data_IF_236746026354
#
_entry.id   IF_236746026354
#
_cell.length_a   1.000
_cell.length_b   1.000
_cell.length_c   1.000
_cell.angle_alpha   90.00
_cell.angle_beta   90.00
_cell.angle_gamma   90.00
#
_symmetry.space_group_name_H-M   'P 1'
#
loop_
_entity.id
_entity.type
_entity.pdbx_description
1 polymer ?
#
# COMPACT_ATOMS: atom_id res chain seq x y z
N UNK A 1 9.75 11.42 -17.25
CA UNK A 1 9.16 10.30 -17.10
C UNK A 1 10.12 8.93 -16.98
N UNK A 2 10.04 8.24 -15.47
CA UNK A 2 10.95 7.11 -15.27
C UNK A 2 11.39 5.74 -15.94
N UNK A 3 9.88 5.39 -16.41
CA UNK A 3 9.50 4.64 -17.50
C UNK A 3 8.97 4.47 -18.86
N UNK A 4 9.39 4.32 -19.85
CA UNK A 4 8.80 4.42 -21.53
C UNK A 4 7.51 3.79 -20.97
N UNK A 5 6.22 5.10 -21.54
CA UNK A 5 4.77 4.33 -21.47
C UNK A 5 4.71 2.86 -22.03
N UNK A 6 5.53 3.06 -23.45
CA UNK A 6 5.09 2.01 -24.37
C UNK A 6 5.53 0.78 -23.18
N UNK A 7 6.64 0.58 -22.72
CA UNK A 7 6.59 -0.84 -21.94
C UNK A 7 5.53 -1.16 -20.97
N UNK A 8 5.05 0.40 -20.41
CA UNK A 8 4.30 -0.42 -19.23
C UNK A 8 2.79 -0.44 -20.19
N UNK A 9 2.67 -0.13 -20.97
CA UNK A 9 1.54 -0.74 -22.08
C UNK A 9 1.85 -2.16 -22.47
N UNK A 10 2.45 -2.04 -22.83
CA UNK A 10 3.35 -4.05 -23.58
C UNK A 10 3.21 -4.75 -21.92
N UNK A 11 4.13 -4.42 -21.16
CA UNK A 11 4.20 -5.21 -19.67
C UNK A 11 2.21 -5.42 -19.52
N UNK A 12 1.33 -4.30 -19.34
CA UNK A 12 0.18 -4.94 -18.88
C UNK A 12 -0.96 -5.22 -19.93
N UNK A 13 -0.18 -4.90 -20.70
CA UNK A 13 -0.99 -5.53 -21.61
C UNK A 13 -1.23 -7.52 -21.37
N UNK A 14 -0.27 -8.33 -21.08
CA UNK A 14 0.25 -9.00 -20.92
C UNK A 14 -0.45 -10.12 -19.65
N UNK A 15 -0.91 -8.64 -18.95
CA UNK A 15 -1.69 -9.57 -17.42
C UNK A 15 -3.18 -9.77 -17.67
N UNK A 16 -3.02 -11.07 -17.25
CA UNK A 16 -4.15 -12.28 -17.29
C UNK A 16 -5.89 -11.44 -16.51
N UNK A 17 -5.65 -10.66 -15.90
CA UNK A 17 -6.48 -9.90 -14.35
C UNK A 17 -6.81 -10.28 -13.45
N UNK A 18 -7.28 -9.94 -12.37
CA UNK A 18 -7.91 -10.49 -11.62
C UNK A 18 -8.65 -11.47 -11.28
N UNK A 19 -9.51 -11.50 -10.23
CA UNK A 19 -10.69 -12.53 -10.18
C UNK A 19 -12.07 -11.27 -10.80
N UNK A 20 -13.29 -11.71 -10.99
CA UNK A 20 -14.45 -10.75 -11.52
C UNK A 20 -14.57 -10.07 -10.67
N UNK A 21 -14.91 -10.62 -9.04
CA UNK A 21 -15.11 -9.08 -8.14
C UNK A 21 -13.82 -8.31 -8.30
N UNK A 22 -12.77 -8.43 -8.35
CA UNK A 22 -11.86 -7.83 -8.22
C UNK A 22 -11.72 -6.30 -9.32
N UNK A 23 -11.58 -7.02 -10.54
CA UNK A 23 -11.89 -6.10 -11.55
C UNK A 23 -13.02 -5.38 -11.68
N UNK A 24 -14.31 -5.82 -11.43
CA UNK A 24 -15.52 -4.96 -11.20
C UNK A 24 -15.14 -3.86 -9.92
N UNK A 25 -14.91 -3.92 -8.94
CA UNK A 25 -14.16 -3.02 -7.86
C UNK A 25 -12.92 -2.39 -8.28
N UNK A 26 -11.95 -2.62 -9.02
CA UNK A 26 -11.33 -1.67 -9.62
C UNK A 26 -11.85 -1.31 -10.89
N UNK A 27 -12.58 -0.95 -11.73
CA UNK A 27 -13.57 -0.48 -12.73
C UNK A 27 -14.17 0.48 -11.89
N UNK A 28 -15.20 0.37 -10.87
CA UNK A 28 -16.00 1.38 -10.03
C UNK A 28 -14.83 2.19 -9.43
N UNK A 29 -13.67 2.03 -9.22
CA UNK A 29 -12.72 2.92 -8.38
C UNK A 29 -12.71 3.87 -9.58
N UNK A 30 -12.49 3.64 -10.49
CA UNK A 30 -11.35 3.83 -11.79
C UNK A 30 -12.67 5.13 -12.03
N UNK A 31 -13.87 4.83 -12.26
CA UNK A 31 -14.86 5.20 -12.85
C UNK A 31 -15.32 6.12 -11.63
N UNK A 32 -15.11 6.26 -10.54
CA UNK A 32 -15.41 6.84 -9.42
C UNK A 32 -13.84 7.57 -9.14
N UNK A 33 -12.72 7.76 -9.85
CA UNK A 33 -11.63 8.46 -9.34
C UNK A 33 -11.14 8.32 -8.08
N UNK A 34 -11.25 7.14 -7.73
CA UNK A 34 -10.93 6.51 -6.62
C UNK A 34 -9.29 5.97 -6.95
N UNK A 35 -8.09 6.18 -6.33
CA UNK A 35 -6.81 5.94 -6.03
C UNK A 35 -6.97 4.86 -5.70
N UNK A 36 -6.24 3.85 -6.77
CA UNK A 36 -6.16 2.51 -6.57
C UNK A 36 -4.64 2.07 -6.87
N UNK A 37 -3.77 1.15 -6.12
CA UNK A 37 -2.56 0.32 -6.80
C UNK A 37 -2.27 0.22 -8.33
N UNK A 38 -2.13 0.44 -8.45
CA UNK A 38 -1.16 0.32 -10.15
C UNK A 38 -0.99 -1.57 -10.59
N UNK A 39 -1.70 -1.55 -11.87
CA UNK A 39 -1.63 -3.22 -12.37
C UNK A 39 0.48 -3.33 -11.62
N UNK A 40 0.89 -2.91 -12.05
CA UNK A 40 2.96 -3.56 -11.81
C UNK A 40 2.59 -3.75 -10.10
N UNK A 41 1.97 -2.99 -9.29
CA UNK A 41 1.74 -2.91 -7.52
C UNK A 41 1.17 -4.02 -7.45
N UNK A 42 -0.11 -4.59 -8.18
CA UNK A 42 -0.89 -5.62 -7.76
C UNK A 42 -0.35 -6.51 -7.77
N UNK A 43 0.54 -6.82 -9.29
CA UNK A 43 1.28 -7.90 -9.87
C UNK A 43 2.78 -8.31 -8.41
N UNK A 44 3.70 -7.20 -8.14
CA UNK A 44 4.13 -7.24 -7.21
C UNK A 44 3.88 -7.75 -5.82
N UNK A 45 2.56 -7.29 -5.28
CA UNK A 45 1.96 -8.01 -4.14
C UNK A 45 1.80 -9.07 -4.16
N UNK A 46 1.20 -9.86 -5.31
CA UNK A 46 0.91 -11.22 -5.74
C UNK A 46 2.19 -11.98 -6.06
N UNK A 47 3.05 -11.53 -6.22
CA UNK A 47 4.89 -12.23 -6.21
C UNK A 47 5.30 -12.30 -4.40
N UNK A 48 4.95 -11.39 -3.70
CA UNK A 48 5.54 -11.36 -2.49
C UNK A 48 4.59 -11.87 -1.76
N UNK A 49 3.27 -11.86 -1.87
CA UNK A 49 2.42 -13.17 -1.15
C UNK A 49 2.52 -14.84 -1.65
N UNK A 50 2.91 -14.60 -2.54
CA UNK A 50 3.23 -15.82 -2.94
C UNK A 50 4.83 -16.55 -2.47
N UNK A 51 5.84 -15.71 -2.06
CA UNK A 51 6.93 -16.06 -1.51
C UNK A 51 7.19 -16.10 -0.28
N UNK A 52 5.97 -14.74 0.54
CA UNK A 52 6.45 -14.58 1.98
C UNK A 52 5.88 -15.47 2.57
N UNK A 53 3.91 -15.96 2.23
CA UNK A 53 2.68 -16.24 2.74
C UNK A 53 2.89 -15.97 4.09
N UNK A 54 2.52 -14.17 4.23
CA UNK A 54 1.91 -13.95 5.72
C UNK A 54 0.82 -14.54 6.06
N UNK A 55 0.82 -14.58 7.50
CA UNK A 55 -0.26 -14.77 7.79
C UNK A 55 -1.30 -13.91 8.82
N UNK A 56 -0.67 -12.92 9.16
CA UNK A 56 -0.76 -11.63 9.43
C UNK A 56 -0.55 -10.29 8.51
N UNK A 57 -1.47 -9.82 7.99
CA UNK A 57 -1.39 -8.66 7.44
C UNK A 57 -1.56 -7.34 7.93
N UNK A 58 -0.87 -5.98 8.24
CA UNK A 58 -1.37 -4.88 7.93
C UNK A 58 -1.42 -4.35 7.27
N UNK A 59 -2.28 -3.28 7.06
CA UNK A 59 -2.25 -2.36 5.88
C UNK A 59 -2.50 -0.98 6.30
N UNK A 60 -2.07 0.20 5.74
CA UNK A 60 -2.78 1.51 5.92
C UNK A 60 -2.76 2.27 5.12
N UNK A 61 -4.27 2.28 4.68
CA UNK A 61 -4.50 3.72 3.65
C UNK A 61 -5.58 2.07 3.07
N UNK A 62 -7.37 2.08 3.14
CA UNK A 62 -7.97 0.84 2.73
C UNK A 62 -8.65 1.06 1.66
N UNK A 63 -8.67 2.74 1.18
CA UNK A 63 -9.09 3.28 0.32
C UNK A 63 -10.74 2.25 0.16
N UNK A 64 -10.88 1.86 -1.11
CA UNK A 64 -11.98 1.03 -1.32
C UNK A 64 -12.33 -0.13 -0.95
N UNK A 65 -11.22 -0.98 -0.48
CA UNK A 65 -11.05 -2.06 -0.07
C UNK A 65 -10.02 -2.91 -1.11
N UNK A 66 -9.55 -2.34 -2.34
CA UNK A 66 -9.33 -3.48 -3.04
C UNK A 66 -8.00 -3.79 -3.06
N UNK A 67 -6.62 -3.14 -2.18
CA UNK A 67 -5.42 -3.99 -2.32
C UNK A 67 -5.94 -5.17 -1.30
N UNK A 68 -6.86 -4.77 0.04
CA UNK A 68 -7.15 -5.62 1.02
C UNK A 68 -7.74 -7.06 0.23
N UNK A 69 -8.52 -6.74 -0.41
CA UNK A 69 -9.84 -7.71 -1.04
C UNK A 69 -8.29 -8.57 -1.71
N UNK A 70 -7.13 -8.11 -2.75
CA UNK A 70 -6.37 -8.35 -3.67
C UNK A 70 -5.62 -9.68 -2.80
N UNK A 71 -4.93 -8.60 -1.48
CA UNK A 71 -4.00 -9.38 -0.54
C UNK A 71 -4.47 -10.97 -0.10
N UNK A 72 -5.77 -10.43 -0.09
CA UNK A 72 -6.69 -11.72 0.78
C UNK A 72 -7.14 -13.04 -0.27
N UNK A 73 -7.24 -12.56 -1.64
CA UNK A 73 -7.16 -13.39 -2.43
C UNK A 73 -5.98 -14.29 -3.03
N UNK A 74 -4.89 -13.47 -3.37
CA UNK A 74 -3.96 -14.02 -3.60
C UNK A 74 -2.54 -14.69 -2.79
N UNK A 75 -3.27 -14.66 -1.37
CA UNK A 75 -2.29 -14.99 -0.48
C UNK A 75 -2.00 -16.90 -0.61
N UNK A 76 -1.47 -17.56 -0.73
CA UNK A 76 -1.53 -18.66 -0.85
C UNK A 76 -1.98 -20.03 0.37
N UNK A 77 -2.25 -19.22 1.81
CA UNK A 77 -2.16 -19.36 2.64
C UNK A 77 -3.65 -18.53 3.28
N UNK A 78 -4.32 -18.88 4.34
CA UNK A 78 -5.30 -18.24 4.75
C UNK A 78 -4.57 -17.03 5.94
N UNK A 79 -4.65 -15.97 5.41
CA UNK A 79 -4.30 -14.58 6.26
C UNK A 79 -5.22 -14.43 6.92
N UNK A 80 -5.08 -13.08 7.97
CA UNK A 80 -5.86 -12.63 8.99
C UNK A 80 -5.24 -10.88 8.32
N UNK A 81 -6.63 -9.94 7.52
CA UNK A 81 -5.53 -8.35 7.53
C UNK A 81 -6.61 -7.38 8.49
N UNK A 82 -5.29 -6.96 9.00
CA UNK A 82 -5.78 -5.43 9.30
C UNK A 82 -6.03 -4.23 8.12
N UNK A 83 -7.28 -3.54 8.29
CA UNK A 83 -6.58 -1.92 7.59
C UNK A 83 -7.17 -1.03 8.28
N UNK A 84 -6.71 -0.01 8.04
CA UNK A 84 -7.20 1.13 8.94
C UNK A 84 -7.45 2.56 7.63
N UNK A 85 -8.73 3.04 7.37
CA UNK A 85 -9.09 3.85 6.90
C UNK A 85 -9.66 5.21 7.84
N UNK A 86 -9.44 6.46 7.36
CA UNK A 86 -9.89 7.81 8.24
C UNK A 86 -10.95 7.92 7.50
N UNK A 87 -11.21 7.99 6.04
CA UNK A 87 -11.78 9.26 5.23
C UNK A 87 -13.35 8.20 5.52
N UNK A 88 -14.30 8.85 6.07
CA UNK A 88 -15.74 8.67 6.17
C UNK A 88 -16.21 7.58 5.16
N UNK A 89 -16.49 8.66 4.28
CA UNK A 89 -16.89 8.36 2.37
C UNK A 89 -16.79 7.18 2.29
N UNK A 90 -15.13 6.62 2.01
CA UNK A 90 -14.79 5.64 1.73
C UNK A 90 -15.29 4.05 2.60
N UNK A 91 -14.97 4.33 3.97
CA UNK A 91 -15.55 3.05 5.37
C UNK A 91 -16.61 2.26 4.86
N UNK A 92 -17.64 2.99 4.35
CA UNK A 92 -18.78 2.26 3.69
C UNK A 92 -19.07 1.14 2.68
N UNK A 93 -17.88 1.88 1.65
CA UNK A 93 -17.83 1.20 0.04
C UNK A 93 -16.67 0.01 0.32
N UNK A 94 -15.76 0.20 1.14
CA UNK A 94 -14.51 -0.64 1.77
C UNK A 94 -15.47 -2.16 2.12
N UNK A 95 -16.29 -1.44 3.18
CA UNK A 95 -17.24 -3.04 4.12
C UNK A 95 -18.15 -3.72 2.86
N UNK A 96 -18.41 -2.93 2.07
CA UNK A 96 -19.42 -3.34 1.46
C UNK A 96 -18.60 -4.32 0.18
N UNK A 97 -17.58 -3.71 -0.48
CA UNK A 97 -17.02 -4.81 -0.92
C UNK A 97 -16.55 -5.90 -0.54
N UNK A 98 -15.98 -5.74 0.69
CA UNK A 98 -16.06 -6.67 1.74
C UNK A 98 -16.59 -7.95 1.63
N UNK A 99 -17.72 -7.43 2.03
CA UNK A 99 -18.77 -7.93 1.83
C UNK A 99 -19.15 -9.52 0.71
N UNK A 100 -18.97 -8.54 -0.59
CA UNK A 100 -19.66 -8.81 -2.06
C UNK A 100 -17.97 -9.64 -2.62
N UNK A 101 -16.85 -9.27 -1.91
CA UNK A 101 -15.75 -10.55 -2.00
C UNK A 101 -15.78 -11.52 -1.27
N UNK A 102 -16.82 -11.87 -0.24
CA UNK A 102 -16.73 -12.83 0.61
C UNK A 102 -15.59 -13.07 1.79
N UNK A 103 -14.69 -11.73 2.16
CA UNK A 103 -13.76 -11.74 2.49
C UNK A 103 -13.92 -10.61 4.44
N UNK A 104 -15.04 -10.69 4.31
CA UNK A 104 -15.55 -9.93 5.69
C UNK A 104 -15.03 -10.22 6.93
N UNK A 105 -14.75 -11.69 7.12
CA UNK A 105 -14.22 -12.30 8.16
C UNK A 105 -12.87 -12.39 8.25
N UNK A 106 -12.13 -12.27 6.92
CA UNK A 106 -10.74 -12.42 6.79
C UNK A 106 -9.87 -10.78 6.95
N UNK A 107 -11.16 -9.77 6.90
CA UNK A 107 -10.35 -8.10 6.81
C UNK A 107 -11.04 -7.33 7.76
N UNK A 108 -10.49 -7.27 8.57
CA UNK A 108 -10.92 -6.34 9.62
C UNK A 108 -10.64 -5.10 9.60
N UNK A 109 -11.29 -4.05 9.23
CA UNK A 109 -11.47 -2.18 9.11
C UNK A 109 -11.43 -2.15 10.38
N UNK A 110 -10.54 -0.80 10.70
CA UNK A 110 -10.18 -0.34 11.40
C UNK A 110 -10.47 1.43 11.46
N UNK A 111 -11.49 1.79 11.87
CA UNK A 111 -11.72 2.89 11.67
C UNK A 111 -11.19 4.25 12.53
N UNK A 112 -10.27 5.20 12.03
CA UNK A 112 -9.94 6.27 12.18
C UNK A 112 -8.61 6.46 11.55
N UNK A 113 -7.75 7.47 12.22
CA UNK A 113 -6.43 7.78 11.82
C UNK A 113 -5.70 7.02 12.26
N UNK A 114 -4.40 6.71 11.49
CA UNK A 114 -3.49 5.88 11.71
C UNK A 114 -2.90 6.01 12.99
N UNK A 115 -2.44 7.73 12.81
CA UNK A 115 -1.40 7.95 13.79
C UNK A 115 -2.78 7.83 15.21
N UNK A 116 -3.16 7.61 15.37
CA UNK A 116 -3.97 7.00 16.87
C UNK A 116 -4.19 5.75 16.60
N UNK A 117 -4.23 5.17 16.13
CA UNK A 117 -4.63 3.49 16.00
C UNK A 117 -3.53 2.84 15.92
N UNK A 118 -1.85 3.04 15.04
CA UNK A 118 -0.69 2.09 15.24
C UNK A 118 -0.56 2.23 16.64
N UNK A 119 -0.04 3.32 17.21
CA UNK A 119 0.25 3.06 19.00
C UNK A 119 -0.48 2.09 19.76
N UNK A 120 -1.49 2.03 19.26
CA UNK A 120 -2.76 0.75 20.13
C UNK A 120 -2.74 -0.66 19.93
N UNK A 121 -2.10 -1.12 18.31
CA UNK A 121 -1.25 -1.83 18.21
C UNK A 121 -0.73 -2.69 18.84
N UNK A 122 -0.69 -3.91 19.18
CA UNK A 122 -0.34 -4.75 20.20
C UNK A 122 0.84 -5.94 19.49
N UNK A 123 -0.06 -6.47 18.72
CA UNK A 123 0.19 -7.66 17.67
C UNK A 123 1.43 -7.58 16.71
N UNK A 124 1.86 -8.21 16.26
CA UNK A 124 3.47 -7.98 15.29
C UNK A 124 2.29 -8.75 13.93
N UNK A 125 3.13 -8.17 12.62
CA UNK A 125 2.46 -8.81 11.36
C UNK A 125 3.52 -9.10 10.33
N UNK A 126 3.49 -10.10 9.85
CA UNK A 126 4.24 -10.89 8.79
C UNK A 126 4.55 -9.73 7.86
N UNK A 127 3.39 -9.14 7.27
CA UNK A 127 3.23 -8.02 6.06
C UNK A 127 2.54 -7.08 6.64
N UNK A 128 3.06 -5.98 6.22
CA UNK A 128 2.83 -4.70 6.13
C UNK A 128 3.08 -3.88 4.94
N UNK A 129 1.81 -3.05 4.47
CA UNK A 129 1.62 -3.09 3.25
C UNK A 129 1.28 -0.91 3.76
N UNK A 130 1.59 -0.23 3.19
CA UNK A 130 1.64 1.41 3.29
C UNK A 130 1.57 2.00 2.10
N UNK A 131 -0.42 2.09 2.21
CA UNK A 131 -0.32 3.04 0.91
C UNK A 131 -1.31 4.28 1.92
N UNK A 132 -0.92 4.86 2.59
CA UNK A 132 -1.16 6.36 2.84
C UNK A 132 -0.95 7.47 2.38
N UNK A 133 -1.68 8.89 3.23
CA UNK A 133 -0.88 10.13 2.83
C UNK A 133 0.53 9.94 3.26
N UNK A 134 1.06 9.86 2.20
CA UNK A 134 2.96 10.07 1.60
C UNK A 134 3.43 10.97 3.10
N UNK A 135 2.58 12.15 3.15
CA UNK A 135 3.57 12.73 4.61
C UNK A 135 3.47 12.63 5.55
N UNK A 136 3.11 11.21 5.90
CA UNK A 136 2.69 10.87 7.16
C UNK A 136 3.77 9.35 7.55
N UNK A 137 4.47 9.07 6.44
CA UNK A 137 5.11 7.66 6.50
C UNK A 137 6.18 7.85 7.72
N UNK A 138 7.15 8.95 7.69
CA UNK A 138 7.75 9.43 8.42
C UNK A 138 7.29 9.12 10.14
N UNK A 139 6.11 9.88 10.28
CA UNK A 139 5.48 9.97 11.46
C UNK A 139 5.20 8.22 12.04
N UNK A 140 4.72 7.37 10.70
CA UNK A 140 4.27 6.15 11.09
C UNK A 140 5.21 4.93 11.37
N UNK A 141 6.34 5.40 10.90
CA UNK A 141 7.64 4.54 10.54
C UNK A 141 7.79 4.18 12.13
N UNK A 142 7.79 4.43 13.37
CA UNK A 142 8.06 4.22 14.77
C UNK A 142 7.24 2.96 15.23
N UNK A 143 6.03 2.99 14.95
CA UNK A 143 5.07 1.88 14.80
C UNK A 143 5.00 0.84 14.21
N UNK A 144 5.35 1.13 12.72
CA UNK A 144 5.44 0.08 11.38
C UNK A 144 6.45 -0.66 12.06
N UNK A 145 8.00 -0.35 12.61
CA UNK A 145 8.77 -0.76 12.80
C UNK A 145 8.75 -1.88 14.08
N UNK A 146 7.88 -1.34 14.98
CA UNK A 146 7.27 -2.09 16.19
C UNK A 146 6.98 -3.42 16.05
N UNK A 147 5.37 -3.09 15.13
CA UNK A 147 4.38 -3.83 14.74
C UNK A 147 5.05 -4.68 13.32
N UNK A 148 6.05 -4.68 12.97
CA UNK A 148 6.93 -5.66 12.13
C UNK A 148 7.14 -6.91 12.63
N UNK A 149 7.19 -7.67 12.49
CA UNK A 149 7.45 -9.01 13.02
C UNK A 149 8.91 -9.49 12.40
N UNK A 150 9.99 -10.57 13.56
CA UNK A 150 10.76 -11.08 12.83
C UNK A 150 10.84 -11.51 11.36
N UNK A 151 11.87 -11.26 10.64
CA UNK A 151 11.76 -11.94 9.01
C UNK A 151 10.05 -11.23 8.42
N UNK A 152 9.84 -10.27 8.97
CA UNK A 152 8.45 -9.54 8.31
C UNK A 152 8.63 -8.83 6.96
N UNK A 153 8.02 -8.24 6.21
CA UNK A 153 7.82 -7.66 5.25
C UNK A 153 7.15 -6.16 4.92
N UNK A 154 8.06 -5.34 4.86
CA UNK A 154 7.28 -3.81 4.92
C UNK A 154 7.29 -3.72 2.77
N UNK A 155 6.31 -3.20 2.79
CA UNK A 155 5.97 -2.58 1.39
C UNK A 155 5.25 -1.22 1.36
N UNK A 156 5.95 -0.08 1.02
CA UNK A 156 5.77 1.25 0.78
C UNK A 156 5.57 1.56 -0.60
N UNK A 157 4.24 1.96 -0.73
CA UNK A 157 3.72 2.46 -2.20
C UNK A 157 4.31 3.87 -2.29
N UNK A 158 4.43 4.25 -3.58
CA UNK A 158 4.78 5.73 -4.02
C UNK A 158 5.73 6.76 -3.26
N UNK A 159 7.03 5.94 -2.99
CA UNK A 159 7.50 6.31 -2.22
C UNK A 159 8.61 7.55 -3.15
N UNK A 160 8.80 7.45 -4.13
CA UNK A 160 9.60 7.72 -5.50
C UNK A 160 8.31 9.20 -6.22
N UNK A 161 7.12 9.63 -5.65
CA UNK A 161 6.41 10.42 -5.84
C UNK A 161 6.00 11.22 -7.42
N UNK A 162 6.29 9.77 -8.42
CA UNK A 162 6.40 10.61 -9.98
C UNK A 162 7.78 10.94 -9.93
N UNK A 163 8.65 10.86 -9.23
CA UNK A 163 10.19 10.94 -9.55
C UNK A 163 10.42 12.37 -8.83
N UNK A 164 9.68 12.99 -8.38
CA UNK A 164 9.67 14.37 -7.47
C UNK A 164 10.82 14.38 -6.94
N UNK A 165 10.68 12.78 -5.75
CA UNK A 165 11.93 12.51 -4.63
C UNK A 165 13.17 12.75 -5.05
N UNK A 166 13.59 12.71 -6.19
CA UNK A 166 15.31 13.21 -6.78
C UNK A 166 15.04 14.33 -7.49
N UNK A 167 14.33 15.08 -7.19
CA UNK A 167 14.34 16.69 -7.56
C UNK A 167 14.50 17.83 -6.71
N UNK A 168 15.31 18.33 -6.84
CA UNK A 168 15.94 20.04 -5.79
C UNK A 168 14.39 19.99 -5.22
N UNK A 169 14.35 20.31 -3.70
CA UNK A 169 12.73 20.95 -3.20
C UNK A 169 12.71 22.52 -3.83
N UNK A 170 13.20 23.21 -4.20
CA UNK A 170 12.88 24.53 -5.28
C UNK A 170 11.91 23.88 -6.44
N UNK A 171 12.38 22.62 -7.13
CA UNK A 171 12.02 22.35 -8.39
C UNK A 171 10.61 21.64 -8.17
N UNK A 172 10.46 21.23 -6.93
CA UNK A 172 8.86 20.69 -6.49
C UNK A 172 7.44 21.99 -5.69
N UNK A 173 6.86 21.81 -6.45
CA UNK A 173 5.69 22.54 -6.24
C UNK A 173 5.78 23.21 -4.84
N UNK A 174 5.45 24.38 -4.61
CA UNK A 174 4.93 24.78 -2.80
C UNK A 174 4.17 24.03 -1.89
N UNK A 175 3.38 23.53 -2.85
CA UNK A 175 2.58 22.29 -2.05
C UNK A 175 2.97 21.26 -1.34
N UNK A 176 3.81 20.38 -2.70
CA UNK A 176 4.57 19.18 -2.17
C UNK A 176 5.96 19.58 -1.50
N UNK A 177 6.54 20.11 -1.17
CA UNK A 177 7.74 20.58 -0.76
C UNK A 177 7.94 19.74 1.09
N UNK A 178 6.87 20.02 2.02
CA UNK A 178 6.67 19.42 3.05
C UNK A 178 7.04 17.84 2.85
N UNK A 179 5.79 17.35 1.76
CA UNK A 179 6.06 16.15 1.76
C UNK A 179 7.11 15.36 1.07
N UNK A 180 7.46 16.08 -0.04
CA UNK A 180 8.99 15.83 -0.46
C UNK A 180 10.02 15.67 0.38
N UNK A 181 10.07 16.73 1.41
CA UNK A 181 10.99 16.54 2.87
C UNK A 181 10.95 14.96 3.62
N UNK A 182 9.67 14.96 4.17
CA UNK A 182 9.55 14.00 4.39
C UNK A 182 9.79 12.94 4.51
N UNK A 183 9.32 12.65 3.09
CA UNK A 183 9.88 11.42 2.39
C UNK A 183 11.00 10.96 2.28
N UNK A 184 11.82 12.04 1.83
CA UNK A 184 13.32 11.68 1.78
C UNK A 184 13.87 11.37 3.18
N UNK A 185 13.35 11.65 4.08
CA UNK A 185 14.08 11.62 6.01
C UNK A 185 12.99 10.17 5.87
N UNK A 186 11.81 9.58 4.98
CA UNK A 186 11.46 8.61 5.73
C UNK A 186 12.46 7.56 5.00
N UNK A 187 13.05 7.53 3.92
CA UNK A 187 13.38 6.86 2.89
C UNK A 187 14.98 6.39 3.53
N UNK A 188 15.59 7.96 4.00
CA UNK A 188 17.33 7.85 4.46
C UNK A 188 16.60 7.17 5.75
N UNK A 189 16.00 6.73 6.92
CA UNK A 189 15.72 6.30 7.90
C UNK A 189 16.01 4.77 7.62
N UNK A 190 14.61 4.28 6.76
CA UNK A 190 14.44 3.18 6.55
C UNK A 190 16.07 2.38 5.68
N UNK A 191 16.90 3.37 4.98
CA UNK A 191 18.22 2.63 4.45
C UNK A 191 19.35 2.72 5.59
N UNK A 192 19.18 3.46 6.63
CA UNK A 192 20.05 3.56 7.60
C UNK A 192 19.77 2.58 8.99
N UNK A 193 18.40 2.07 9.12
CA UNK A 193 18.30 1.32 10.29
C UNK A 193 19.14 -0.10 10.20
N UNK A 194 19.80 -0.04 11.24
CA UNK A 194 20.77 -1.38 11.24
C UNK A 194 19.79 -2.66 11.09
N UNK A 195 18.80 -2.55 11.25
CA UNK A 195 17.90 -3.72 11.38
C UNK A 195 17.08 -4.08 10.32
N UNK A 196 17.36 -3.04 9.42
CA UNK A 196 15.79 -3.37 8.37
C UNK A 196 16.86 -3.68 6.87
N UNK A 197 16.81 -4.22 5.86
CA UNK A 197 17.37 -4.76 4.48
C UNK A 197 16.25 -3.98 3.58
N UNK A 198 16.47 -2.97 2.83
CA UNK A 198 15.93 -1.76 2.10
C UNK A 198 16.46 -2.21 0.89
N UNK A 199 15.28 -2.40 0.20
CA UNK A 199 15.14 -2.50 -1.79
C UNK A 199 14.39 -1.50 -2.13
N UNK A 200 14.81 -0.19 -2.96
CA UNK A 200 14.10 0.53 -3.19
C UNK A 200 13.84 -0.24 -4.73
N UNK A 201 12.66 0.18 -5.47
CA UNK A 201 12.50 -0.28 -6.70
C UNK A 201 11.56 1.01 -7.58
N UNK A 202 12.00 1.42 -8.34
CA UNK A 202 11.42 2.63 -9.31
C UNK A 202 10.40 2.13 -10.52
N UNK A 203 9.12 1.72 -10.15
CA UNK A 203 7.91 1.38 -10.48
C UNK A 203 6.45 2.27 -11.18
N UNK A 204 7.51 3.89 -11.33
CA UNK A 204 6.64 5.05 -10.67
C UNK A 204 6.29 5.25 -12.19
N UNK A 205 4.71 4.88 -13.00
CA UNK A 205 4.21 5.37 -14.43
C UNK A 205 3.25 6.43 -14.48
N UNK A 206 3.78 7.51 -14.76
CA UNK A 206 2.48 8.58 -14.71
C UNK A 206 1.26 7.80 -16.04
#
# INVERSE_FOLDING_TARGET
MIVDERLVTYINSLDTGNTSILDQIEQEALDSYVPIIRKEMQQFLKLLLAMKRPMRILEVGTAVGFSAILMAEYDPVPCEITTIENYEKRIPIAKENFIRAGKEKQIMLLEGDAAQILPTLTETYDFIFMDAAKGQYIHFMPDILRLLGPEGTLVSDNVLQDGDIIESRFAVTRRNRTIHKRMREYLYELTHDAVSYTHLRAHETR
#
